data_IF_920359931984
#
_entry.id   IF_920359931984
#
_cell.length_a   1.000
_cell.length_b   1.000
_cell.length_c   1.000
_cell.angle_alpha   90.00
_cell.angle_beta   90.00
_cell.angle_gamma   90.00
#
_symmetry.space_group_name_H-M   'P 1'
#
loop_
_entity.id
_entity.type
_entity.pdbx_description
1 polymer ?
#
# COMPACT_ATOMS: atom_id res chain seq x y z
N UNK A 1 -10.33 -5.19 15.83
CA UNK A 1 -9.41 -4.32 16.54
C UNK A 1 -8.49 -3.78 15.74
N UNK A 2 -9.41 -2.83 14.43
CA UNK A 2 -8.27 -2.06 13.84
C UNK A 2 -9.61 -0.88 13.23
N UNK A 3 -9.50 0.15 14.25
CA UNK A 3 -10.59 0.91 14.41
C UNK A 3 -9.81 1.77 15.48
N UNK A 4 -9.60 3.39 15.09
CA UNK A 4 -9.39 4.25 16.47
C UNK A 4 -7.89 4.33 16.40
N UNK A 5 -7.20 5.33 15.50
CA UNK A 5 -6.09 6.13 15.94
C UNK A 5 -5.99 7.10 15.11
N UNK A 6 -6.82 7.94 14.70
CA UNK A 6 -6.95 9.25 14.13
C UNK A 6 -8.06 10.06 15.16
N UNK A 7 -8.79 10.74 15.89
CA UNK A 7 -9.94 11.60 16.75
C UNK A 7 -10.21 12.57 15.39
N UNK A 8 -8.76 13.45 15.00
CA UNK A 8 -9.16 14.54 14.12
C UNK A 8 -9.69 14.48 13.20
N UNK A 9 -9.86 13.47 12.33
CA UNK A 9 -10.49 13.09 10.95
C UNK A 9 -12.05 12.86 11.25
N UNK A 10 -12.53 12.63 12.22
CA UNK A 10 -13.70 12.68 12.50
C UNK A 10 -14.49 14.06 12.37
N UNK A 11 -13.94 14.89 12.83
CA UNK A 11 -14.13 16.04 13.02
C UNK A 11 -14.81 17.14 12.07
N UNK A 12 -14.13 16.71 10.97
CA UNK A 12 -13.75 17.55 9.78
C UNK A 12 -14.86 16.67 8.73
N UNK A 13 -15.47 16.14 8.71
CA UNK A 13 -17.18 15.40 8.06
C UNK A 13 -18.17 15.56 8.63
N UNK A 14 -18.38 16.38 9.90
CA UNK A 14 -19.67 16.08 10.83
C UNK A 14 -20.77 16.84 10.24
N UNK A 15 -19.95 18.16 9.71
CA UNK A 15 -20.88 19.10 8.79
C UNK A 15 -22.00 18.77 8.09
N UNK A 16 -21.71 18.05 7.36
CA UNK A 16 -22.79 17.52 6.33
C UNK A 16 -23.58 16.09 6.44
N UNK A 17 -23.09 15.58 7.65
CA UNK A 17 -23.78 14.48 8.05
C UNK A 17 -25.48 14.79 8.30
N UNK A 18 -25.89 13.57 7.29
CA UNK A 18 -27.40 12.94 7.82
C UNK A 18 -27.95 12.48 9.20
N UNK A 19 -28.39 13.61 10.14
CA UNK A 19 -28.83 12.75 11.17
C UNK A 19 -30.15 12.38 10.92
N UNK A 20 -30.19 10.30 11.20
CA UNK A 20 -31.07 9.90 11.72
C UNK A 20 -31.58 9.40 13.09
N UNK A 21 -32.69 8.77 13.42
CA UNK A 21 -32.95 8.44 14.56
C UNK A 21 -32.15 7.63 15.07
N UNK A 22 -31.59 6.52 14.86
CA UNK A 22 -30.64 5.79 14.93
C UNK A 22 -28.61 5.58 14.32
N UNK A 23 -28.89 6.36 13.12
CA UNK A 23 -27.39 6.47 12.59
C UNK A 23 -27.08 8.11 11.90
N UNK A 24 -25.92 8.34 11.53
CA UNK A 24 -25.59 9.47 11.09
C UNK A 24 -24.61 8.71 9.78
N UNK A 25 -25.29 9.64 9.01
CA UNK A 25 -24.63 9.20 7.40
C UNK A 25 -23.38 10.18 7.37
N UNK A 26 -22.38 10.34 7.21
CA UNK A 26 -21.35 10.41 6.58
C UNK A 26 -20.91 10.65 5.13
N UNK A 27 -21.34 11.44 4.94
CA UNK A 27 -20.87 11.27 3.26
C UNK A 27 -19.32 10.94 2.63
N UNK A 28 -19.30 10.20 2.15
CA UNK A 28 -17.96 9.86 1.28
C UNK A 28 -17.16 10.69 0.41
N UNK A 29 -15.66 11.01 0.54
CA UNK A 29 -15.12 12.28 -0.05
C UNK A 29 -14.75 11.17 -1.34
N UNK A 30 -14.64 12.07 -2.74
CA UNK A 30 -14.56 11.41 -3.89
C UNK A 30 -13.16 10.40 -4.08
N UNK A 31 -12.46 10.69 -3.26
CA UNK A 31 -11.25 10.43 -3.01
C UNK A 31 -11.05 8.47 -2.65
N UNK A 32 -12.29 8.86 -1.19
CA UNK A 32 -12.73 7.67 -0.92
C UNK A 32 -12.96 6.35 -1.26
N UNK A 33 -13.97 7.06 -2.17
CA UNK A 33 -15.08 6.65 -3.64
C UNK A 33 -14.04 5.88 -4.28
N UNK A 34 -13.25 6.35 -4.52
CA UNK A 34 -12.27 5.65 -5.82
C UNK A 34 -11.56 4.59 -5.67
N UNK A 35 -11.38 5.05 -4.13
CA UNK A 35 -9.89 3.75 -3.57
C UNK A 35 -11.01 2.53 -2.98
N UNK A 36 -12.29 2.90 -2.65
CA UNK A 36 -13.26 2.04 -2.41
C UNK A 36 -13.51 0.75 -3.85
N UNK A 37 -13.88 1.54 -4.59
CA UNK A 37 -13.93 0.99 -5.89
C UNK A 37 -12.63 0.27 -6.33
N UNK A 38 -11.46 0.12 -6.95
CA UNK A 38 -10.48 -0.20 -7.22
C UNK A 38 -9.83 -1.46 -5.73
N UNK A 39 -10.20 -1.09 -4.59
CA UNK A 39 -9.92 -2.17 -3.78
C UNK A 39 -10.99 -3.47 -4.06
N UNK A 40 -12.24 -3.02 -4.09
CA UNK A 40 -13.39 -4.21 -4.28
C UNK A 40 -13.38 -4.69 -5.68
N UNK A 41 -12.64 -4.47 -6.81
CA UNK A 41 -12.29 -4.73 -8.03
C UNK A 41 -11.15 -5.62 -8.19
N UNK A 42 -10.11 -4.97 -7.05
CA UNK A 42 -9.07 -5.73 -7.17
C UNK A 42 -9.20 -7.56 -6.59
N UNK A 43 -9.94 -7.08 -5.18
CA UNK A 43 -10.48 -8.31 -4.43
C UNK A 43 -11.24 -9.52 -4.83
N UNK A 44 -12.37 -9.09 -6.12
CA UNK A 44 -12.88 -9.58 -6.72
C UNK A 44 -12.62 -10.45 -8.35
N UNK A 45 -11.59 -9.82 -8.41
CA UNK A 45 -11.12 -10.19 -10.10
C UNK A 45 -9.80 -11.14 -9.68
N UNK A 46 -9.12 -10.54 -8.93
CA UNK A 46 -7.51 -11.92 -8.71
C UNK A 46 -7.84 -12.59 -7.69
N UNK A 47 -7.43 -14.13 -7.73
CA UNK A 47 -7.55 -15.08 -6.77
C UNK A 47 -5.94 -14.45 -5.92
N UNK A 48 -6.47 -14.03 -4.68
CA UNK A 48 -5.28 -13.53 -4.38
C UNK A 48 -4.53 -15.00 -3.40
N UNK A 49 -3.63 -15.77 -2.86
CA UNK A 49 -2.81 -16.47 -2.07
C UNK A 49 -2.11 -15.91 -1.11
N UNK A 50 -2.27 -16.36 0.12
CA UNK A 50 -1.09 -15.16 1.30
C UNK A 50 -0.49 -16.61 1.76
N UNK A 51 0.84 -15.95 1.54
CA UNK A 51 2.11 -16.56 1.92
C UNK A 51 3.17 -15.76 2.77
N UNK A 52 3.53 -16.30 4.06
CA UNK A 52 4.63 -15.80 5.42
C UNK A 52 5.33 -16.56 5.36
N UNK A 53 6.61 -15.91 5.61
CA UNK A 53 8.07 -16.28 6.15
C UNK A 53 8.64 -15.49 7.17
N UNK A 54 9.39 -15.78 7.97
CA UNK A 54 10.02 -15.14 9.10
C UNK A 54 11.59 -15.00 8.61
N UNK A 55 11.97 -14.32 8.79
CA UNK A 55 13.36 -13.58 8.53
C UNK A 55 13.95 -12.73 9.65
N UNK A 56 15.31 -13.48 9.79
CA UNK A 56 16.15 -12.59 10.90
C UNK A 56 16.73 -11.56 10.21
N UNK A 57 16.76 -10.04 11.00
CA UNK A 57 17.19 -9.27 10.69
C UNK A 57 18.61 -8.77 11.65
N UNK A 58 19.15 -9.50 12.47
CA UNK A 58 19.86 -9.27 12.96
C UNK A 58 21.33 -8.26 13.06
N UNK A 59 21.80 -9.37 11.76
CA UNK A 59 23.08 -8.89 10.68
C UNK A 59 22.88 -7.31 10.29
N UNK A 60 21.85 -7.04 10.01
CA UNK A 60 21.47 -6.09 8.99
C UNK A 60 21.08 -4.63 9.78
N UNK A 61 20.86 -4.78 11.12
CA UNK A 61 20.65 -3.98 12.37
C UNK A 61 22.06 -3.19 12.51
N UNK A 62 23.12 -4.32 12.42
CA UNK A 62 25.05 -4.40 13.06
C UNK A 62 25.40 -3.56 11.98
N UNK A 63 25.41 -3.79 10.73
CA UNK A 63 25.67 -3.11 9.34
C UNK A 63 25.27 -1.50 9.53
N UNK A 64 23.80 -1.52 10.11
CA UNK A 64 23.15 -0.07 9.88
C UNK A 64 23.85 0.91 10.85
N UNK A 65 24.27 0.43 12.12
CA UNK A 65 24.92 1.02 12.97
C UNK A 65 26.42 1.81 12.67
N UNK A 66 26.97 1.14 11.74
CA UNK A 66 28.29 1.54 10.97
C UNK A 66 28.13 2.51 9.77
N UNK A 67 26.88 2.73 9.39
CA UNK A 67 26.74 3.70 8.23
C UNK A 67 26.50 4.97 8.69
N UNK A 68 27.29 6.02 7.88
CA UNK A 68 27.00 7.52 8.64
C UNK A 68 25.87 8.18 8.18
N UNK A 69 25.23 7.52 6.67
CA UNK A 69 24.04 7.67 6.27
C UNK A 69 22.64 7.14 6.73
N UNK A 70 21.79 7.91 7.43
CA UNK A 70 20.33 7.99 7.68
C UNK A 70 19.27 6.78 6.80
N UNK A 71 19.88 5.44 6.77
CA UNK A 71 19.51 4.10 6.01
C UNK A 71 18.36 3.87 6.97
N UNK A 72 16.78 3.86 6.47
CA UNK A 72 15.95 3.15 6.99
C UNK A 72 16.08 1.42 6.55
N UNK A 73 15.05 0.74 7.68
CA UNK A 73 14.81 -0.44 7.13
C UNK A 73 14.06 -0.68 6.12
N UNK A 74 13.08 0.36 5.80
CA UNK A 74 12.13 0.14 3.80
C UNK A 74 13.41 -0.01 3.21
N UNK A 75 14.20 0.64 2.62
CA UNK A 75 15.55 0.91 1.70
C UNK A 75 16.05 -0.52 1.26
N UNK A 76 16.54 -0.89 3.03
CA UNK A 76 16.35 -2.30 2.60
C UNK A 76 15.61 -3.57 1.89
N UNK A 77 14.51 -3.27 2.54
CA UNK A 77 13.62 -4.80 2.04
C UNK A 77 12.81 -3.78 0.49
N UNK A 78 13.27 -2.29 0.31
CA UNK A 78 12.95 -2.14 -1.24
C UNK A 78 14.29 -2.75 -2.22
N UNK A 79 15.07 -2.88 -1.84
CA UNK A 79 16.40 -3.09 -2.45
C UNK A 79 16.31 -4.42 -2.80
N UNK A 80 16.20 -5.80 -1.70
CA UNK A 80 15.87 -6.47 -1.56
C UNK A 80 14.97 -7.22 -2.71
N UNK A 81 13.29 -6.60 -2.36
CA UNK A 81 12.36 -6.72 -3.36
C UNK A 81 12.85 -6.46 -4.90
N UNK A 82 13.40 -5.66 -5.08
CA UNK A 82 13.83 -5.44 -6.58
C UNK A 82 14.88 -6.40 -7.08
N UNK A 83 15.94 -6.71 -6.29
CA UNK A 83 16.22 -8.10 -7.06
C UNK A 83 16.01 -9.04 -7.20
N UNK A 84 14.92 -9.72 -6.01
CA UNK A 84 14.15 -11.01 -6.47
C UNK A 84 13.72 -10.78 -7.29
N UNK A 85 12.67 -9.26 -7.73
CA UNK A 85 11.92 -9.63 -8.89
C UNK A 85 12.72 -9.18 -10.35
N UNK A 86 14.22 -9.19 -10.49
CA UNK A 86 14.99 -9.41 -11.18
C UNK A 86 15.70 -10.74 -11.38
N UNK A 87 15.66 -11.78 -10.29
CA UNK A 87 15.99 -13.12 -10.31
C UNK A 87 14.81 -13.82 -10.89
N UNK A 88 13.66 -13.76 -10.75
CA UNK A 88 12.66 -14.41 -11.02
C UNK A 88 11.31 -13.26 -11.71
N UNK A 89 11.61 -13.31 -13.18
CA UNK A 89 10.80 -12.28 -13.71
C UNK A 89 9.28 -12.90 -13.69
N UNK A 90 8.93 -13.86 -13.61
CA UNK A 90 7.97 -14.15 -13.74
C UNK A 90 6.82 -13.52 -12.71
N UNK A 91 7.53 -13.28 -11.25
CA UNK A 91 6.81 -12.55 -10.46
C UNK A 91 6.43 -10.98 -10.65
N UNK A 92 7.24 -11.01 -11.92
CA UNK A 92 6.82 -9.38 -12.66
C UNK A 92 5.96 -8.95 -13.82
N UNK A 93 5.03 -9.92 -12.99
CA UNK A 93 3.89 -9.86 -15.04
C UNK A 93 2.73 -9.43 -14.33
N UNK A 94 2.25 -8.07 -15.87
CA UNK A 94 1.15 -7.70 -15.53
C UNK A 94 0.37 -8.79 -16.35
N UNK A 95 -1.08 -8.79 -15.79
CA UNK A 95 -2.02 -9.84 -16.71
C UNK A 95 -2.96 -9.06 -17.93
N UNK A 96 -2.65 -9.26 -18.78
CA UNK A 96 -3.59 -8.39 -19.94
C UNK A 96 -4.55 -9.20 -20.59
N UNK A 97 -5.40 -9.78 -19.57
CA UNK A 97 -6.73 -11.20 -20.02
C UNK A 97 -5.90 -11.75 -20.90
N UNK A 98 -6.02 -11.56 -22.06
CA UNK A 98 -5.88 -12.74 -23.33
C UNK A 98 -4.02 -13.56 -22.63
N UNK A 99 -3.00 -12.33 -22.08
CA UNK A 99 -1.76 -12.61 -21.96
C UNK A 99 -0.97 -11.72 -20.85
N UNK A 100 -0.23 -12.54 -20.37
CA UNK A 100 0.48 -12.31 -19.17
C UNK A 100 1.86 -11.06 -19.39
N UNK A 101 2.04 -10.03 -19.26
CA UNK A 101 3.04 -9.46 -20.18
C UNK A 101 4.24 -9.64 -19.01
N UNK A 102 5.79 -10.11 -18.75
CA UNK A 102 7.05 -9.89 -17.88
C UNK A 102 7.49 -8.17 -18.31
N UNK A 103 7.27 -7.63 -17.37
CA UNK A 103 7.85 -6.32 -17.15
C UNK A 103 9.66 -6.75 -16.97
N UNK A 104 10.29 -5.78 -17.98
CA UNK A 104 12.02 -5.63 -18.48
C UNK A 104 12.47 -4.83 -17.00
N UNK A 105 11.55 -3.69 -16.80
CA UNK A 105 11.76 -2.90 -15.40
C UNK A 105 10.92 -2.99 -14.50
N UNK A 106 11.71 -2.52 -13.31
CA UNK A 106 11.04 -2.99 -11.69
C UNK A 106 10.72 -2.10 -11.22
N UNK A 107 9.47 -1.79 -10.82
CA UNK A 107 8.58 -0.59 -10.55
C UNK A 107 8.10 -0.62 -9.20
N UNK A 108 8.48 -0.30 -8.01
CA UNK A 108 8.17 -0.46 -6.59
C UNK A 108 8.00 0.56 -6.01
N UNK A 109 6.19 0.08 -6.58
CA UNK A 109 5.56 1.22 -5.58
C UNK A 109 4.94 1.03 -4.00
N UNK A 110 5.25 2.33 -3.14
CA UNK A 110 5.38 2.70 -1.51
C UNK A 110 3.91 3.26 -1.52
N UNK A 111 3.16 2.55 -0.80
CA UNK A 111 2.01 3.48 -0.20
C UNK A 111 2.37 3.89 1.45
N UNK A 112 2.29 4.84 1.21
CA UNK A 112 1.95 6.39 2.15
C UNK A 112 0.93 6.71 2.99
N UNK A 113 1.06 6.25 4.05
CA UNK A 113 -0.10 6.62 4.88
C UNK A 113 -0.29 7.92 5.22
N UNK A 114 -1.26 9.03 4.50
CA UNK A 114 -1.23 10.06 4.63
C UNK A 114 -2.92 10.41 5.71
N UNK A 115 -2.56 11.74 6.22
CA UNK A 115 -4.09 11.81 7.00
C UNK A 115 -5.03 11.96 6.44
N UNK A 116 -5.71 12.36 4.74
CA UNK A 116 -6.31 12.44 4.32
C UNK A 116 -6.54 10.72 3.56
N UNK A 117 -5.80 9.93 3.91
CA UNK A 117 -6.27 8.89 2.74
C UNK A 117 -4.66 7.53 2.39
N UNK A 118 -4.91 6.61 2.05
CA UNK A 118 -3.70 5.99 0.68
C UNK A 118 -3.31 7.09 -0.07
N UNK A 119 -2.26 7.57 -0.09
CA UNK A 119 -1.71 8.14 -1.33
C UNK A 119 -0.44 7.37 -2.22
N UNK A 120 -1.52 6.35 -3.03
CA UNK A 120 -0.19 6.13 -4.05
C UNK A 120 0.58 7.49 -4.66
N UNK A 121 1.54 7.94 -3.89
CA UNK A 121 2.72 8.71 -4.78
C UNK A 121 2.89 8.41 -6.08
N UNK A 122 2.45 8.65 -7.12
CA UNK A 122 3.02 8.22 -8.16
C UNK A 122 2.28 9.80 -8.74
N UNK A 123 3.49 11.06 -8.51
CA UNK A 123 3.67 12.41 -8.79
C UNK A 123 5.23 11.17 -9.91
N UNK A 124 4.55 11.37 -11.33
CA UNK A 124 4.84 11.97 -12.54
C UNK A 124 5.27 9.71 -13.18
N UNK A 125 4.88 10.51 -14.42
CA UNK A 125 4.97 8.95 -15.68
C UNK A 125 6.36 8.57 -15.60
#
# INVERSE_FOLDING_TARGET
MWAFQSPRLFHQHLSDAKVGPEYTDIPHTNMRRTIAKRLSESKATVPHTYASTNCVMNNLLELRKGLDVKVSVNDFIIKAAALTLKQVPEMNAAWGGEHAQLLKDVDISVAVATMQGLSHHCQDC
#
